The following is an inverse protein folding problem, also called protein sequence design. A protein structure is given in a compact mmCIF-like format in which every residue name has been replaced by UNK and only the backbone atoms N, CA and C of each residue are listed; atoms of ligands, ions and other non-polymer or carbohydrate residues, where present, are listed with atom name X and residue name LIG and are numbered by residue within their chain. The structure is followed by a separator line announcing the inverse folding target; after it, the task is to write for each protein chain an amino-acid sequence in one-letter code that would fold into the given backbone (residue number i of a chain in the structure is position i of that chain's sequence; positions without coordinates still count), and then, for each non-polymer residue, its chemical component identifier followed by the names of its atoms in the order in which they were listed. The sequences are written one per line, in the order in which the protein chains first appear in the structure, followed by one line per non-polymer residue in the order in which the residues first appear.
data_IF_707356109334
#
_entry.id   IF_707356109334
#
_cell.length_a   1.000
_cell.length_b   1.000
_cell.length_c   1.000
_cell.angle_alpha   90.00
_cell.angle_beta   90.00
_cell.angle_gamma   90.00
#
_symmetry.space_group_name_H-M   'P 1'
#
loop_
_entity.id
_entity.type
_entity.pdbx_description
1 polymer ?
#
# COMPACT_ATOMS: atom_id res chain seq x y z
N UNK A 1 -17.52 -4.89 -3.89
CA UNK A 1 -16.10 -4.97 -3.64
C UNK A 1 -15.72 -3.51 -2.96
N UNK A 2 -16.81 -2.04 -3.30
CA UNK A 2 -17.07 -1.14 -2.95
C UNK A 2 -17.09 -1.25 -1.27
N UNK A 3 -18.06 -1.86 -0.30
CA UNK A 3 -18.50 -2.09 0.37
C UNK A 3 -17.47 -2.60 1.39
N UNK A 4 -16.69 -3.51 0.94
CA UNK A 4 -15.38 -4.40 1.13
C UNK A 4 -13.80 -3.29 1.44
N UNK A 5 -13.62 -2.16 0.73
CA UNK A 5 -12.88 -1.28 0.59
C UNK A 5 -13.24 -0.37 2.19
N UNK A 6 -14.50 0.53 2.13
CA UNK A 6 -14.86 0.92 3.19
C UNK A 6 -14.66 0.31 4.44
N UNK A 7 -15.00 -1.08 4.15
CA UNK A 7 -14.98 -1.65 5.80
C UNK A 7 -13.48 -2.04 5.78
N UNK A 8 -12.73 -2.02 5.13
CA UNK A 8 -11.13 -1.77 5.25
C UNK A 8 -10.77 -0.58 5.80
N UNK A 9 -10.72 0.17 5.05
CA UNK A 9 -10.53 1.44 5.59
C UNK A 9 -10.93 2.18 7.14
N UNK A 10 -12.19 2.03 7.26
CA UNK A 10 -12.93 1.85 8.34
C UNK A 10 -12.40 1.19 9.88
N UNK A 11 -11.37 -0.11 9.48
CA UNK A 11 -10.65 -1.06 9.93
C UNK A 11 -9.44 -0.31 10.21
N UNK A 12 -8.93 0.51 9.34
CA UNK A 12 -7.77 0.80 9.42
C UNK A 12 -7.28 2.74 10.22
N UNK A 13 -8.98 2.85 10.10
CA UNK A 13 -8.88 4.01 10.72
C UNK A 13 -8.86 3.92 12.31
N UNK A 14 -9.43 2.58 12.87
CA UNK A 14 -9.98 2.37 14.31
C UNK A 14 -8.16 1.94 14.68
N UNK A 15 -7.45 1.43 13.70
CA UNK A 15 -6.44 1.07 14.35
C UNK A 15 -5.28 2.34 14.72
N UNK A 16 -6.03 3.27 14.36
CA UNK A 16 -5.28 4.64 14.59
C UNK A 16 -3.58 4.95 14.24
N UNK A 17 -3.39 4.37 12.95
CA UNK A 17 -1.69 4.10 13.19
C UNK A 17 -1.23 6.25 13.37
N UNK A 18 0.03 5.89 13.76
CA UNK A 18 1.12 6.90 13.32
C UNK A 18 1.88 7.11 12.11
N UNK A 19 1.95 8.27 12.18
CA UNK A 19 2.46 8.69 10.50
C UNK A 19 3.79 7.62 9.81
N UNK A 20 4.53 7.68 11.50
CA UNK A 20 5.81 6.17 11.52
C UNK A 20 5.39 5.36 10.84
N UNK A 21 4.14 4.67 11.54
CA UNK A 21 3.37 2.71 11.24
C UNK A 21 3.34 3.06 9.62
N UNK A 22 2.58 4.33 9.24
CA UNK A 22 1.69 3.83 8.18
C UNK A 22 3.10 3.97 7.44
N UNK A 23 4.03 4.85 7.12
CA UNK A 23 5.46 5.40 6.86
C UNK A 23 5.54 4.01 6.38
N UNK A 24 5.94 3.05 7.41
CA UNK A 24 6.58 1.62 7.35
C UNK A 24 5.72 0.38 6.63
N UNK A 25 4.03 0.48 6.39
CA UNK A 25 3.08 -0.24 5.95
C UNK A 25 3.74 0.18 4.80
N UNK A 26 3.66 1.26 4.00
CA UNK A 26 3.65 1.90 2.59
C UNK A 26 5.17 1.22 2.14
N UNK A 27 6.08 1.20 2.87
CA UNK A 27 7.45 0.62 2.59
C UNK A 27 7.95 -0.86 1.92
N UNK A 28 6.52 -1.67 2.83
CA UNK A 28 6.72 -2.86 3.26
C UNK A 28 5.74 -3.34 1.84
N UNK A 29 4.98 -2.71 1.66
CA UNK A 29 3.86 -2.85 0.22
C UNK A 29 5.34 -1.95 -1.14
N UNK A 30 5.77 -0.87 -1.00
CA UNK A 30 6.61 -0.82 -2.46
C UNK A 30 7.59 -2.01 -2.40
N UNK A 31 8.83 -2.59 -1.14
CA UNK A 31 9.69 -3.38 -1.74
C UNK A 31 9.19 -4.72 -1.38
N UNK A 32 7.55 -5.10 -1.53
CA UNK A 32 7.33 -6.47 -1.87
C UNK A 32 7.90 -7.06 -3.40
N UNK A 33 8.42 -8.01 -2.71
CA UNK A 33 9.40 -8.90 -3.95
C UNK A 33 8.22 -10.05 -5.17
N UNK A 34 6.80 -9.60 -4.35
CA UNK A 34 6.08 -10.35 -5.37
C UNK A 34 6.18 -9.64 -6.74
N UNK A 35 6.18 -10.79 -7.80
CA UNK A 35 5.80 -10.28 -9.12
C UNK A 35 7.35 -9.69 -9.54
N UNK A 36 8.50 -9.54 -8.87
CA UNK A 36 9.69 -9.37 -9.27
C UNK A 36 10.49 -10.12 -9.97
N UNK A 37 11.46 -9.97 -10.93
CA UNK A 37 12.72 -10.91 -11.08
C UNK A 37 13.41 -11.44 -10.00
N UNK A 38 13.86 -12.61 -9.97
CA UNK A 38 14.34 -13.47 -8.86
C UNK A 38 16.17 -12.32 -8.82
N UNK A 39 16.46 -11.83 -9.52
CA UNK A 39 17.82 -10.91 -9.52
C UNK A 39 17.50 -9.91 -8.64
N UNK A 40 16.21 -9.30 -8.73
CA UNK A 40 15.96 -8.10 -7.13
C UNK A 40 15.39 -8.83 -6.20
N UNK A 41 14.73 -10.20 -6.00
CA UNK A 41 14.28 -10.49 -4.73
C UNK A 41 14.68 -10.35 -3.61
N UNK A 42 15.83 -11.12 -3.91
CA UNK A 42 16.82 -11.08 -2.51
C UNK A 42 17.32 -9.51 -1.89
N UNK A 43 17.24 -8.78 -2.98
CA UNK A 43 17.43 -7.22 -2.51
C UNK A 43 16.13 -6.80 -1.75
N UNK A 44 15.01 -6.76 -2.17
CA UNK A 44 13.91 -6.41 -2.23
C UNK A 44 13.61 -6.98 -0.16
N UNK A 45 14.17 -8.16 -0.37
CA UNK A 45 13.55 -9.01 0.84
C UNK A 45 14.36 -8.29 2.17
N UNK A 46 15.73 -7.91 1.36
CA UNK A 46 16.82 -7.19 2.74
C UNK A 46 15.85 -5.42 2.56
N UNK A 47 15.44 -5.00 1.79
CA UNK A 47 14.86 -3.83 2.18
C UNK A 47 13.70 -4.16 3.43
N UNK A 48 12.77 -5.31 3.23
CA UNK A 48 11.99 -5.63 3.80
C UNK A 48 12.11 -5.77 5.26
N UNK A 49 13.02 -6.65 5.63
CA UNK A 49 14.02 -7.06 6.72
C UNK A 49 14.20 -5.45 7.63
N UNK A 50 15.08 -4.51 6.76
CA UNK A 50 15.02 -3.39 7.27
C UNK A 50 13.93 -2.76 8.21
N UNK A 51 12.80 -2.51 7.02
CA UNK A 51 11.83 -1.97 7.37
C UNK A 51 10.83 -2.72 8.52
N UNK A 52 10.83 -4.15 8.73
CA UNK A 52 10.37 -4.62 9.82
C UNK A 52 11.00 -4.32 11.11
N UNK A 53 11.97 -4.44 10.85
CA UNK A 53 12.40 -3.90 12.68
C UNK A 53 12.50 -3.15 12.86
N UNK A 54 12.66 -2.11 11.96
CA UNK A 54 12.01 -0.47 12.11
C UNK A 54 10.52 -0.16 12.79
N UNK A 55 9.75 -0.78 11.78
CA UNK A 55 8.44 -1.09 12.79
C UNK A 55 8.41 -1.64 13.77
N UNK A 56 9.29 -2.69 14.48
CA UNK A 56 8.95 -3.48 15.84
C UNK A 56 9.40 -2.34 16.68
N UNK A 57 10.84 -1.99 16.19
CA UNK A 57 11.35 -0.74 17.27
C UNK A 57 10.08 0.50 17.63
N UNK A 58 9.23 0.79 16.33
CA UNK A 58 8.56 1.93 16.52
C UNK A 58 7.14 1.47 17.47
N UNK A 59 6.85 0.36 16.97
CA UNK A 59 5.45 -0.14 17.90
C UNK A 59 5.97 -0.75 19.72
N UNK A 60 7.21 -0.73 19.98
CA UNK A 60 7.90 -1.47 21.04
C UNK A 60 6.83 -0.53 22.01
N UNK A 61 6.32 -0.96 23.41
CA UNK A 61 6.44 -2.51 23.81
C UNK A 61 5.55 -3.40 23.46
N UNK A 62 4.76 -3.06 22.34
CA UNK A 62 3.16 -3.27 21.72
C UNK A 62 4.14 -4.38 20.43
N UNK A 63 4.64 -5.99 20.80
CA UNK A 63 4.70 -6.64 20.01
C UNK A 63 3.25 -7.13 19.20
N UNK A 64 1.77 -7.03 19.67
CA UNK A 64 0.88 -7.83 18.83
C UNK A 64 0.59 -6.32 18.15
N UNK A 65 0.58 -5.37 18.17
CA UNK A 65 0.77 -4.30 17.27
C UNK A 65 1.19 -4.45 16.19
N UNK A 66 2.63 -5.01 16.16
CA UNK A 66 3.49 -5.42 15.05
C UNK A 66 2.75 -6.62 13.91
N UNK A 67 2.09 -7.38 14.63
CA UNK A 67 1.08 -8.83 13.73
C UNK A 67 0.25 -8.27 13.47
N UNK A 68 -0.47 -7.29 14.13
CA UNK A 68 -2.27 -6.75 13.73
C UNK A 68 -1.80 -5.87 12.88
N UNK A 69 -1.10 -5.26 12.26
CA UNK A 69 -0.38 -4.03 11.87
C UNK A 69 -0.36 -5.20 9.84
N UNK A 70 0.93 -5.60 10.55
CA UNK A 70 0.96 -7.10 9.44
C UNK A 70 -0.22 -7.88 8.56
N UNK A 71 -1.14 -8.07 9.47
CA UNK A 71 -2.21 -9.07 8.96
C UNK A 71 -2.92 -8.09 8.02
N UNK A 72 -3.29 -6.64 8.13
CA UNK A 72 -4.21 -6.16 7.47
C UNK A 72 -3.30 -5.78 5.96
N UNK A 73 -2.19 -6.36 5.43
CA UNK A 73 -1.50 -6.35 4.13
C UNK A 73 -2.04 -7.32 2.77
N UNK A 74 -1.65 -8.69 3.64
CA UNK A 74 -2.83 -9.53 3.18
C UNK A 74 -4.35 -8.91 2.58
N UNK A 75 -4.97 -8.71 3.03
CA UNK A 75 -6.34 -7.34 3.20
C UNK A 75 -6.22 -6.48 1.78
N UNK A 76 -5.47 -5.75 1.99
CA UNK A 76 -5.22 -4.68 1.05
C UNK A 76 -4.55 -5.08 -0.37
N UNK A 77 -4.45 -6.43 -0.36
CA UNK A 77 -3.47 -7.07 -1.33
C UNK A 77 -5.00 -7.05 -2.00
N UNK A 78 -6.10 -7.94 -1.70
CA UNK A 78 -7.26 -8.10 -2.18
C UNK A 78 -8.15 -7.18 -3.59
N UNK A 79 -7.37 -6.13 -3.19
CA UNK A 79 -7.81 -4.76 -4.28
C UNK A 79 -6.86 -4.91 -5.62
N UNK A 80 -7.68 -5.05 -6.49
CA UNK A 80 -6.99 -4.89 -7.89
C UNK A 80 -6.85 -3.69 -8.05
N UNK A 81 -5.36 -3.45 -8.88
CA UNK A 81 -4.89 -1.79 -9.42
C UNK A 81 -6.39 -0.98 -10.18
N UNK A 82 -6.59 -1.84 -11.06
CA UNK A 82 -8.34 -1.71 -12.05
C UNK A 82 -9.22 -1.55 -11.03
N UNK A 83 -9.37 -2.24 -9.96
CA UNK A 83 -10.46 -1.70 -9.15
C UNK A 83 -10.64 -0.33 -8.38
N UNK A 84 -9.40 -0.05 -7.92
CA UNK A 84 -8.88 1.34 -7.08
C UNK A 84 -9.07 2.07 -8.31
N UNK A 85 -8.36 2.04 -9.46
CA UNK A 85 -8.53 3.36 -10.43
C UNK A 85 -9.78 3.66 -10.91
N UNK A 86 -11.27 2.66 -11.16
CA UNK A 86 -12.20 2.62 -11.48
C UNK A 86 -13.18 3.51 -10.02
N UNK A 87 -12.93 3.36 -8.68
CA UNK A 87 -13.18 3.92 -7.84
C UNK A 87 -12.65 5.17 -7.48
N UNK A 88 -11.72 5.63 -8.14
CA UNK A 88 -10.79 6.62 -7.86
C UNK A 88 -10.83 7.68 -9.11
N UNK A 89 -10.80 7.45 -9.85
CA UNK A 89 -10.31 8.26 -11.79
C UNK A 89 -11.68 7.81 -12.44
N UNK A 90 -11.85 7.05 -12.60
CA UNK A 90 -13.56 6.99 -13.30
C UNK A 90 -13.99 8.07 -13.41
N UNK A 91 -14.56 8.60 -12.15
CA UNK A 91 -14.88 9.81 -11.94
C UNK A 91 -14.41 11.10 -12.40
N UNK A 92 -13.52 11.23 -12.40
CA UNK A 92 -12.33 12.00 -12.97
C UNK A 92 -12.15 11.99 -14.39
N UNK A 93 -11.61 11.14 -15.20
CA UNK A 93 -11.49 10.73 -16.67
C UNK A 93 -12.18 10.18 -17.28
N UNK A 94 -13.09 9.90 -16.65
CA UNK A 94 -14.05 8.97 -17.45
C UNK A 94 -13.65 7.42 -17.66
N UNK A 95 -13.96 7.12 -19.02
CA UNK A 95 -13.84 5.60 -19.37
C UNK A 95 -12.40 5.38 -19.52
N UNK A 96 -11.53 6.43 -19.55
CA UNK A 96 -10.31 6.37 -20.30
C UNK A 96 -9.24 5.92 -18.96
N UNK A 97 -8.41 4.89 -19.50
CA UNK A 97 -7.03 4.53 -18.48
C UNK A 97 -5.93 5.21 -17.35
N UNK A 98 -6.32 5.38 -16.46
CA UNK A 98 -5.33 6.46 -15.60
C UNK A 98 -3.76 6.79 -16.22
N UNK A 99 -3.11 5.22 -17.23
CA UNK A 99 -2.20 5.59 -17.50
C UNK A 99 -1.73 6.25 -18.81
N UNK A 100 -3.03 6.36 -19.82
CA UNK A 100 -3.13 7.05 -20.75
C UNK A 100 -3.12 8.73 -20.38
N UNK A 101 -3.91 8.61 -19.71
CA UNK A 101 -3.75 10.27 -19.08
C UNK A 101 -2.47 11.28 -17.89
N UNK A 102 -2.15 10.27 -17.15
CA UNK A 102 -0.88 10.42 -16.52
C UNK A 102 -0.11 11.60 -17.52
N UNK A 103 0.37 11.01 -18.44
CA UNK A 103 1.49 11.73 -19.55
C UNK A 103 1.00 13.06 -19.69
N UNK A 104 -0.25 13.25 -20.55
CA UNK A 104 -1.12 14.45 -20.67
C UNK A 104 -0.89 15.44 -19.34
N UNK A 105 -1.56 14.84 -18.42
CA UNK A 105 -1.32 15.91 -16.61
C UNK A 105 0.11 16.44 -16.18
N UNK A 106 1.03 15.44 -16.47
CA UNK A 106 2.46 15.66 -16.26
C UNK A 106 2.95 17.32 -17.81
N UNK A 107 2.65 16.97 -18.83
CA UNK A 107 2.92 18.06 -19.92
C UNK A 107 1.95 19.38 -19.74
N UNK A 108 0.44 18.86 -19.29
CA UNK A 108 -0.01 20.55 -19.19
C UNK A 108 0.43 21.09 -18.14
N UNK A 109 1.08 21.19 -17.17
CA UNK A 109 1.86 21.92 -16.27
C UNK A 109 3.28 22.76 -16.31
N UNK A 110 3.02 22.61 -18.13
CA UNK A 110 4.37 23.57 -18.83
C UNK A 110 3.69 24.39 -19.92
#
# INVERSE_FOLDING_TARGET
MLCRLHQFIGHMEQLRLSDREHAHLRALCLFSPDGVPDFLTRKLQDYQAKVLRSLRTTCQPDDERVATLLLQLPVLRTFTGTFIEDVFFVGFVGDVSIDEVIPYLLNAER
#
